data_IF_137681054225
#
_entry.id   IF_137681054225
#
_cell.length_a   1.000
_cell.length_b   1.000
_cell.length_c   1.000
_cell.angle_alpha   90.00
_cell.angle_beta   90.00
_cell.angle_gamma   90.00
#
_symmetry.space_group_name_H-M   'P 1'
#
loop_
_entity.id
_entity.type
_entity.pdbx_description
1 polymer ?
#
# COMPACT_ATOMS: atom_id res chain seq x y z
N UNK A 1 2.11 27.33 -2.05
CA UNK A 1 2.07 26.03 -2.11
C UNK A 1 1.19 25.00 -1.33
N UNK A 2 0.96 25.40 -0.37
CA UNK A 2 -0.70 24.67 0.55
C UNK A 2 -1.78 24.78 -0.29
N UNK A 3 -2.30 25.47 -1.05
CA UNK A 3 -3.57 25.96 -1.78
C UNK A 3 -3.90 24.38 -3.46
N UNK A 4 -3.02 24.17 -3.23
CA UNK A 4 -3.04 23.09 -5.22
C UNK A 4 -3.32 21.68 -4.42
N UNK A 5 -2.74 21.71 -2.98
CA UNK A 5 -3.25 20.24 -2.34
C UNK A 5 -4.21 20.61 -1.20
N UNK A 6 -5.25 21.16 -1.04
CA UNK A 6 -6.14 21.43 -0.46
C UNK A 6 -7.51 21.88 -1.10
N UNK A 7 -6.82 22.32 -2.62
CA UNK A 7 -7.66 21.98 -3.80
C UNK A 7 -8.12 20.57 -4.72
N UNK A 8 -6.50 20.24 -4.43
CA UNK A 8 -6.80 18.93 -4.89
C UNK A 8 -7.86 17.60 -4.01
N UNK A 9 -7.59 18.17 -2.42
CA UNK A 9 -8.39 16.91 -1.44
C UNK A 9 -9.69 17.46 -1.65
N UNK A 10 -9.85 18.50 -1.07
CA UNK A 10 -11.51 18.86 -1.06
C UNK A 10 -12.05 19.47 -2.06
N UNK A 11 -11.39 19.83 -3.39
CA UNK A 11 -12.09 20.42 -4.61
C UNK A 11 -12.52 19.04 -5.26
N UNK A 12 -11.73 17.82 -5.07
CA UNK A 12 -11.35 16.42 -5.76
C UNK A 12 -10.61 16.59 -7.20
N UNK A 13 -9.82 17.79 -7.41
CA UNK A 13 -9.19 18.11 -8.37
C UNK A 13 -7.67 17.49 -8.53
N UNK A 14 -7.45 16.78 -10.28
CA UNK A 14 -6.59 16.15 -10.26
C UNK A 14 -5.68 17.01 -10.91
N UNK A 15 -4.34 16.87 -10.82
CA UNK A 15 -3.34 17.71 -11.56
C UNK A 15 -2.13 17.00 -11.99
N UNK A 16 -1.61 17.75 -13.21
CA UNK A 16 -0.70 17.30 -14.33
C UNK A 16 -0.43 18.00 -14.27
N UNK A 17 1.76 17.45 -13.89
CA UNK A 17 2.96 18.06 -14.34
C UNK A 17 3.49 17.17 -15.66
N UNK A 18 4.29 18.33 -16.11
CA UNK A 18 5.26 17.33 -17.07
C UNK A 18 6.56 17.37 -16.53
N UNK A 19 6.70 15.96 -16.91
CA UNK A 19 7.85 15.14 -16.21
C UNK A 19 9.36 14.82 -17.29
N UNK A 20 10.01 16.07 -17.49
CA UNK A 20 11.22 15.25 -17.96
C UNK A 20 11.70 14.19 -17.33
N UNK A 21 12.75 12.85 -18.21
CA UNK A 21 12.84 12.35 -17.43
C UNK A 21 14.67 11.86 -18.64
N UNK A 22 15.82 11.71 -18.24
CA UNK A 22 16.57 11.02 -18.93
C UNK A 22 16.41 9.47 -18.94
N UNK A 23 16.43 9.33 -20.44
CA UNK A 23 16.71 7.76 -20.39
C UNK A 23 17.55 7.45 -21.47
N UNK A 24 17.98 6.14 -21.09
CA UNK A 24 19.28 5.49 -22.13
C UNK A 24 19.09 4.41 -22.77
N UNK A 25 18.97 4.14 -23.96
CA UNK A 25 18.56 2.52 -24.88
C UNK A 25 19.29 2.84 -26.04
N UNK A 26 20.18 1.69 -26.39
CA UNK A 26 21.64 1.22 -26.64
C UNK A 26 22.59 2.23 -26.85
N UNK A 27 22.88 2.62 -25.40
CA UNK A 27 23.84 4.09 -25.29
C UNK A 27 23.54 5.27 -25.99
N UNK A 28 22.25 5.56 -26.15
CA UNK A 28 21.95 6.82 -26.96
C UNK A 28 21.02 7.58 -25.45
N UNK A 29 21.33 8.68 -25.15
CA UNK A 29 20.80 9.20 -24.00
C UNK A 29 19.74 10.28 -24.77
N UNK A 30 18.59 10.42 -24.31
CA UNK A 30 17.63 11.41 -24.82
C UNK A 30 16.78 11.50 -23.22
N UNK A 31 16.14 12.57 -23.63
CA UNK A 31 14.96 13.49 -23.07
C UNK A 31 13.68 13.02 -23.60
N UNK A 32 13.43 12.56 -22.20
CA UNK A 32 11.59 11.92 -22.91
C UNK A 32 10.88 13.08 -21.82
N UNK A 33 9.94 13.99 -22.31
CA UNK A 33 8.77 14.54 -21.87
C UNK A 33 7.52 13.82 -21.71
N UNK A 34 6.81 13.55 -20.37
CA UNK A 34 5.59 12.61 -20.35
C UNK A 34 5.11 13.75 -19.20
N UNK A 35 3.51 13.91 -19.96
CA UNK A 35 2.60 14.30 -18.74
C UNK A 35 2.25 13.40 -17.65
N UNK A 36 2.64 13.35 -16.30
CA UNK A 36 2.27 12.39 -15.48
C UNK A 36 1.20 13.28 -14.50
N UNK A 37 0.33 12.36 -13.90
CA UNK A 37 -0.59 12.84 -12.69
C UNK A 37 0.48 13.01 -11.76
N UNK A 38 0.12 14.39 -10.98
CA UNK A 38 1.11 14.98 -10.23
C UNK A 38 0.72 14.55 -8.61
N UNK A 39 -0.93 15.38 -8.47
CA UNK A 39 -1.95 15.27 -7.23
C UNK A 39 -3.20 14.36 -7.90
N UNK A 40 -3.77 13.54 -6.78
CA UNK A 40 -5.07 12.65 -7.08
C UNK A 40 -5.19 12.86 -5.67
N UNK A 41 -6.76 13.26 -5.31
CA UNK A 41 -7.06 13.20 -4.41
C UNK A 41 -7.92 11.68 -3.92
N UNK A 42 -7.52 10.84 -4.73
CA UNK A 42 -7.94 9.19 -4.38
C UNK A 42 -6.34 8.73 -4.29
N UNK A 43 -5.63 8.25 -3.23
CA UNK A 43 -4.60 7.52 -3.22
C UNK A 43 -4.96 6.18 -3.21
N UNK A 44 -4.17 5.27 -4.50
CA UNK A 44 -4.67 4.13 -4.94
C UNK A 44 -3.07 3.33 -4.59
N UNK A 45 -2.43 4.33 -4.05
CA UNK A 45 -0.72 3.57 -4.13
C UNK A 45 -0.77 3.13 -2.83
N UNK A 46 -1.72 3.47 -1.55
CA UNK A 46 -1.70 2.98 -0.35
C UNK A 46 -3.03 2.28 0.30
N UNK A 47 -3.38 1.12 1.23
CA UNK A 47 -4.40 0.58 1.73
C UNK A 47 -4.53 1.06 3.24
N UNK A 48 -4.97 2.01 2.96
CA UNK A 48 -5.63 1.86 4.90
C UNK A 48 -6.25 1.24 5.43
N UNK A 49 -6.10 0.61 6.18
CA UNK A 49 -6.34 -0.19 7.64
C UNK A 49 -8.06 0.09 7.75
N UNK A 50 -8.62 -0.75 8.56
CA UNK A 50 -9.53 -0.34 9.57
C UNK A 50 -9.72 0.37 10.08
N UNK A 51 -8.07 0.82 10.87
CA UNK A 51 -8.21 1.99 12.06
C UNK A 51 -8.13 3.19 11.28
N UNK A 52 -7.94 3.18 10.05
CA UNK A 52 -8.30 4.63 9.65
C UNK A 52 -6.73 4.98 9.21
N UNK A 53 -5.30 4.63 10.02
CA UNK A 53 -4.32 5.55 10.36
C UNK A 53 -3.55 4.63 9.82
N UNK A 54 -3.09 3.12 10.19
CA UNK A 54 -1.96 2.60 9.16
C UNK A 54 -2.37 2.40 8.29
N UNK A 55 -1.62 2.53 6.98
CA UNK A 55 -1.38 2.35 6.02
C UNK A 55 -0.73 1.46 5.47
N UNK A 56 -0.37 0.73 4.04
CA UNK A 56 0.45 -0.52 3.30
C UNK A 56 0.33 0.05 2.31
N UNK A 57 1.70 0.00 1.47
CA UNK A 57 1.96 0.62 0.22
C UNK A 57 1.40 -0.54 -0.77
N UNK A 58 1.09 -0.45 -1.83
CA UNK A 58 0.72 -1.19 -2.89
C UNK A 58 1.44 -2.16 -3.19
N UNK A 59 1.02 -3.46 -3.56
CA UNK A 59 1.69 -5.01 -3.30
C UNK A 59 1.79 -5.50 -2.22
N UNK A 60 1.93 -4.80 -1.09
CA UNK A 60 2.29 -5.37 0.76
C UNK A 60 1.44 -6.65 0.68
N UNK A 61 2.35 -7.86 0.87
CA UNK A 61 1.99 -9.15 1.18
C UNK A 61 0.72 -9.47 1.90
N UNK A 62 0.63 -8.79 2.65
CA UNK A 62 -1.05 -8.51 3.54
C UNK A 62 -1.96 -8.49 2.59
N UNK A 63 -2.18 -7.45 1.75
CA UNK A 63 -2.94 -7.08 1.12
C UNK A 63 -3.54 -8.73 -0.01
N UNK A 64 -1.96 -9.33 -0.12
CA UNK A 64 -2.88 -10.32 -1.39
C UNK A 64 -3.35 -11.36 -0.54
N UNK A 65 -2.81 -11.79 0.84
CA UNK A 65 -3.51 -12.66 1.64
C UNK A 65 -4.89 -12.42 2.68
N UNK A 66 -4.78 -11.06 2.45
CA UNK A 66 -6.75 -10.52 2.87
C UNK A 66 -7.60 -10.85 1.54
N UNK A 67 -6.87 -10.70 0.37
CA UNK A 67 -7.70 -10.53 -0.89
C UNK A 67 -8.15 -12.23 -1.06
N UNK A 68 -7.23 -12.92 -0.72
CA UNK A 68 -7.74 -14.37 -0.89
C UNK A 68 -8.85 -14.71 -0.01
N UNK A 69 -8.77 -14.42 1.46
CA UNK A 69 -9.56 -14.44 2.70
C UNK A 69 -10.95 -14.05 2.72
N UNK A 70 -10.57 -12.63 1.80
CA UNK A 70 -12.39 -12.12 1.23
C UNK A 70 -12.98 -12.79 0.03
N UNK A 71 -11.91 -13.48 -0.82
CA UNK A 71 -12.42 -14.25 -1.62
C UNK A 71 -12.91 -15.29 -1.30
N UNK A 72 -12.54 -16.09 -0.10
CA UNK A 72 -13.00 -17.34 0.58
C UNK A 72 -14.54 -17.13 1.39
N UNK A 73 -14.94 -16.06 1.47
CA UNK A 73 -16.40 -15.32 1.94
C UNK A 73 -15.97 -14.88 3.29
N UNK A 74 -14.52 -14.52 3.62
CA UNK A 74 -14.38 -14.73 5.43
C UNK A 74 -14.62 -12.77 5.29
N UNK A 75 -15.47 -12.81 6.09
CA UNK A 75 -15.64 -11.31 6.67
C UNK A 75 -14.21 -10.43 6.69
N UNK A 76 -14.32 -9.00 6.25
CA UNK A 76 -13.32 -7.90 5.72
C UNK A 76 -12.73 -7.66 7.28
N UNK A 77 -13.48 -7.51 8.82
CA UNK A 77 -12.77 -7.26 9.45
C UNK A 77 -12.18 -8.79 9.80
N UNK A 78 -12.57 -9.91 9.67
CA UNK A 78 -11.98 -10.97 10.01
C UNK A 78 -10.49 -11.32 9.78
N UNK A 79 -10.58 -11.00 8.25
CA UNK A 79 -9.62 -10.92 7.13
C UNK A 79 -8.47 -10.14 7.48
N UNK A 80 -8.84 -9.16 7.55
CA UNK A 80 -7.68 -8.07 8.07
C UNK A 80 -6.82 -8.20 9.60
N UNK A 81 -7.67 -8.75 10.28
CA UNK A 81 -7.11 -9.60 11.83
C UNK A 81 -6.01 -10.34 11.38
N UNK A 82 -6.95 -11.31 10.80
CA UNK A 82 -5.72 -12.72 10.43
C UNK A 82 -4.69 -12.52 9.20
N UNK A 83 -4.62 -11.46 8.33
CA UNK A 83 -3.61 -11.01 7.41
C UNK A 83 -2.87 -10.65 8.38
N UNK A 84 -2.98 -9.82 9.52
CA UNK A 84 -2.28 -9.13 10.31
C UNK A 84 -1.38 -10.13 11.11
N UNK A 85 -2.20 -10.80 11.97
CA UNK A 85 -1.59 -11.82 13.05
C UNK A 85 -0.70 -13.28 11.99
N UNK A 86 -0.93 -13.51 10.87
CA UNK A 86 -0.24 -14.20 9.95
C UNK A 86 1.54 -13.48 9.87
N UNK A 87 1.78 -11.99 10.37
CA UNK A 87 2.97 -11.78 10.70
C UNK A 87 3.53 -12.11 11.59
N UNK A 88 2.87 -12.98 13.03
CA UNK A 88 3.36 -13.17 14.24
C UNK A 88 3.67 -14.79 13.63
N UNK A 89 2.96 -15.44 13.03
CA UNK A 89 3.70 -16.95 12.45
C UNK A 89 5.02 -17.39 11.76
N UNK A 90 4.97 -15.79 10.84
CA UNK A 90 6.14 -16.33 9.59
C UNK A 90 7.13 -15.73 10.23
N UNK A 91 7.32 -14.62 11.39
CA UNK A 91 8.45 -13.69 11.98
C UNK A 91 8.62 -14.59 13.72
N UNK A 92 7.60 -15.58 14.12
CA UNK A 92 7.78 -16.14 15.40
C UNK A 92 8.65 -17.62 14.96
N UNK A 93 8.91 -17.57 13.81
CA UNK A 93 10.21 -18.97 12.73
C UNK A 93 11.54 -18.47 12.29
N UNK A 94 11.51 -16.60 13.27
CA UNK A 94 12.58 -16.32 13.29
C UNK A 94 13.06 -15.69 14.62
N UNK A 95 12.41 -15.72 15.51
CA UNK A 95 12.92 -15.24 16.77
C UNK A 95 12.33 -16.02 18.30
N UNK A 96 11.02 -17.19 18.56
CA UNK A 96 10.48 -17.18 19.35
C UNK A 96 10.02 -18.44 19.12
N UNK A 97 11.00 -19.46 19.27
CA UNK A 97 10.53 -20.52 19.80
C UNK A 97 10.38 -21.03 21.33
N UNK A 98 9.69 -20.18 21.54
CA UNK A 98 9.63 -20.66 22.99
C UNK A 98 8.16 -19.67 23.82
N UNK A 99 7.39 -18.92 23.76
CA UNK A 99 6.89 -18.55 24.24
C UNK A 99 4.79 -18.39 23.99
N UNK A 100 4.53 -19.38 22.87
CA UNK A 100 3.30 -19.29 22.31
C UNK A 100 2.35 -20.51 23.31
N UNK A 101 3.74 -21.73 23.27
CA UNK A 101 3.27 -22.83 23.47
C UNK A 101 2.42 -23.16 25.08
N UNK A 102 2.06 -21.93 25.72
CA UNK A 102 1.95 -22.07 27.11
C UNK A 102 0.48 -21.32 27.46
N UNK A 103 -0.56 -21.20 26.59
CA UNK A 103 -1.64 -20.33 26.81
C UNK A 103 -3.01 -21.46 26.03
N UNK A 104 -2.45 -22.18 26.06
CA UNK A 104 -3.66 -23.48 25.89
C UNK A 104 -3.52 -24.96 26.61
N UNK A 105 -2.92 -24.51 27.79
CA UNK A 105 -3.47 -25.86 28.68
C UNK A 105 -4.32 -24.85 30.04
#
# INVERSE_FOLDING_TARGET
>A
MTLVYRDCLFGKEVFYAKNVGIRSKDHILSLVESEKKALCPIDTKRWILSDGITTLPYFHWRIMFYKNMVKADIPHEQAEKRATFLYCLNCLNCDESRRALLILI
#
